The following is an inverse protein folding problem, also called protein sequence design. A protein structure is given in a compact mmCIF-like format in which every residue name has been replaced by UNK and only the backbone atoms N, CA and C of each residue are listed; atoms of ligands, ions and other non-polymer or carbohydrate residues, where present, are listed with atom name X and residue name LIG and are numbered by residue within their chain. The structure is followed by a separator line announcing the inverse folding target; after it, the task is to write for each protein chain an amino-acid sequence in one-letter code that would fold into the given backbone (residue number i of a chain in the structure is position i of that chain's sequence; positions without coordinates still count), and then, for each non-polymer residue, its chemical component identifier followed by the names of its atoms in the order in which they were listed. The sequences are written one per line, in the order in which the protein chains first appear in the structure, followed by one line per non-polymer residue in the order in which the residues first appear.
data_IF_210387378763
#
_entry.id   IF_210387378763
#
_cell.length_a   1.000
_cell.length_b   1.000
_cell.length_c   1.000
_cell.angle_alpha   90.00
_cell.angle_beta   90.00
_cell.angle_gamma   90.00
#
_symmetry.space_group_name_H-M   'P 1'
#
loop_
_entity.id
_entity.type
_entity.pdbx_description
1 polymer ?
#
# COMPACT_ATOMS: atom_id res chain seq x y z
N UNK A 1 11.27 -25.99 -29.40
CA UNK A 1 11.50 -24.19 -29.70
C UNK A 1 12.45 -23.82 -28.74
N UNK A 2 13.57 -22.76 -29.69
CA UNK A 2 14.38 -22.54 -29.13
C UNK A 2 13.64 -20.98 -28.11
N UNK A 3 13.29 -21.26 -26.96
CA UNK A 3 12.94 -19.61 -26.01
C UNK A 3 14.03 -18.95 -25.93
N UNK A 4 14.07 -17.72 -26.34
CA UNK A 4 15.35 -16.88 -25.99
C UNK A 4 15.32 -15.88 -24.64
N UNK A 5 16.22 -15.72 -24.25
CA UNK A 5 16.14 -14.38 -22.87
C UNK A 5 15.92 -13.04 -23.56
N UNK A 6 14.90 -12.80 -22.25
CA UNK A 6 14.39 -11.04 -22.59
C UNK A 6 15.80 -10.14 -21.98
N UNK A 7 16.22 -9.69 -22.26
CA UNK A 7 16.47 -8.92 -23.76
C UNK A 7 17.25 -10.30 -24.39
N UNK A 8 16.92 -10.44 -25.46
CA UNK A 8 17.96 -11.20 -26.36
C UNK A 8 19.04 -10.54 -27.33
N UNK A 9 20.04 -10.70 -26.73
CA UNK A 9 21.65 -10.49 -27.06
C UNK A 9 21.93 -10.45 -28.71
N UNK A 10 21.32 -11.57 -29.22
CA UNK A 10 21.32 -11.67 -30.80
C UNK A 10 21.02 -10.44 -31.56
N UNK A 11 19.41 -10.11 -31.17
CA UNK A 11 18.75 -8.66 -31.47
C UNK A 11 19.48 -7.70 -31.32
N UNK A 12 19.59 -7.11 -29.95
CA UNK A 12 20.67 -6.29 -29.77
C UNK A 12 21.76 -6.09 -30.35
N UNK A 13 21.93 -6.87 -30.97
CA UNK A 13 24.06 -6.57 -31.80
C UNK A 13 22.93 -6.43 -33.43
N UNK A 14 21.91 -6.90 -33.69
CA UNK A 14 21.28 -6.82 -35.26
C UNK A 14 20.46 -6.43 -35.44
N UNK A 15 19.83 -4.95 -35.05
CA UNK A 15 18.29 -4.14 -34.40
C UNK A 15 18.22 -3.79 -36.09
N UNK A 16 19.01 -3.34 -36.78
CA UNK A 16 18.96 -2.81 -38.23
C UNK A 16 18.81 -3.96 -39.54
N UNK A 17 19.47 -4.97 -38.92
CA UNK A 17 19.33 -6.02 -40.09
C UNK A 17 18.68 -7.36 -40.34
N UNK A 18 17.61 -7.07 -41.31
CA UNK A 18 16.10 -7.75 -41.60
C UNK A 18 16.92 -9.15 -41.44
N UNK A 19 17.47 -9.36 -42.55
CA UNK A 19 18.59 -10.74 -43.11
C UNK A 19 18.51 -11.12 -41.64
N UNK A 20 19.22 -11.38 -40.87
CA UNK A 20 19.90 -11.57 -39.81
C UNK A 20 18.56 -11.89 -38.96
N UNK A 21 17.49 -11.44 -38.62
CA UNK A 21 16.74 -11.34 -37.94
C UNK A 21 15.44 -11.84 -37.97
N UNK A 22 15.73 -12.15 -39.85
CA UNK A 22 14.97 -13.43 -40.13
C UNK A 22 15.11 -14.61 -39.81
N UNK A 23 16.47 -14.54 -40.46
CA UNK A 23 16.93 -16.25 -40.14
C UNK A 23 17.36 -17.17 -38.59
N UNK A 24 17.30 -15.85 -37.83
CA UNK A 24 17.10 -16.20 -36.84
C UNK A 24 15.63 -17.04 -35.73
N UNK A 25 14.85 -16.46 -36.65
CA UNK A 25 13.13 -16.46 -36.56
C UNK A 25 12.92 -17.96 -37.51
N UNK A 26 13.53 -17.99 -38.26
CA UNK A 26 13.82 -19.37 -39.50
C UNK A 26 14.50 -20.44 -38.58
N UNK A 27 15.30 -20.28 -37.73
CA UNK A 27 15.68 -21.30 -36.97
C UNK A 27 15.18 -21.59 -35.87
N UNK A 28 14.11 -21.34 -35.36
CA UNK A 28 12.93 -21.96 -34.95
C UNK A 28 13.42 -21.35 -33.47
N UNK A 29 13.54 -20.16 -33.27
CA UNK A 29 13.69 -19.26 -32.11
C UNK A 29 12.17 -18.08 -32.00
N UNK A 30 11.49 -18.90 -30.71
CA UNK A 30 10.71 -17.58 -30.40
C UNK A 30 11.22 -17.17 -29.56
N UNK A 31 11.48 -15.39 -30.29
CA UNK A 31 12.07 -14.01 -30.01
C UNK A 31 11.06 -13.11 -30.13
N UNK A 32 11.08 -12.96 -28.77
CA UNK A 32 9.71 -11.39 -29.26
C UNK A 32 10.44 -10.25 -29.50
N UNK A 33 12.03 -9.90 -28.95
CA UNK A 33 12.85 -8.95 -29.80
C UNK A 33 13.00 -8.93 -30.98
N UNK A 34 12.84 -10.08 -31.37
CA UNK A 34 13.45 -10.31 -33.04
C UNK A 34 12.07 -9.91 -33.51
N UNK A 35 10.74 -10.09 -33.25
CA UNK A 35 9.60 -9.67 -34.11
C UNK A 35 8.68 -8.40 -33.64
N UNK A 36 9.47 -7.80 -32.86
CA UNK A 36 9.37 -6.31 -32.10
C UNK A 36 10.33 -5.19 -33.40
N UNK A 37 11.59 -6.06 -33.39
CA UNK A 37 13.08 -5.03 -34.40
C UNK A 37 11.86 -5.26 -35.73
N UNK A 38 11.80 -6.26 -35.93
CA UNK A 38 10.53 -6.69 -37.56
C UNK A 38 9.97 -5.58 -37.68
N UNK A 39 9.12 -5.70 -37.08
CA UNK A 39 7.99 -4.34 -37.17
C UNK A 39 8.26 -2.92 -37.25
N UNK A 40 9.81 -2.85 -36.85
CA UNK A 40 10.36 -1.27 -37.45
C UNK A 40 11.06 -1.19 -38.61
N UNK A 41 11.24 -2.55 -39.28
CA UNK A 41 12.31 -2.62 -40.30
C UNK A 41 11.28 -2.94 -41.43
N UNK A 42 9.75 -3.15 -41.11
CA UNK A 42 9.01 -3.64 -42.39
C UNK A 42 7.66 -2.57 -42.60
N UNK A 43 7.72 -1.64 -44.05
CA UNK A 43 7.35 -0.95 -44.30
C UNK A 43 5.57 -0.98 -44.32
N UNK A 44 5.27 -2.13 -45.04
CA UNK A 44 4.43 -2.96 -45.58
C UNK A 44 3.21 -2.77 -43.66
N UNK A 45 2.08 -1.95 -43.78
CA UNK A 45 0.87 -2.34 -42.53
C UNK A 45 0.59 -3.64 -42.08
N UNK A 46 0.54 -4.37 -43.29
CA UNK A 46 -0.05 -6.15 -42.71
C UNK A 46 1.45 -6.60 -42.07
N UNK A 47 2.34 -6.34 -42.62
CA UNK A 47 3.36 -7.59 -42.17
C UNK A 47 3.72 -6.68 -40.80
N UNK A 48 3.72 -5.15 -40.45
CA UNK A 48 3.98 -4.93 -39.29
C UNK A 48 2.55 -5.48 -38.42
N UNK A 49 1.76 -5.09 -38.70
CA UNK A 49 0.87 -6.11 -37.19
C UNK A 49 1.19 -7.26 -37.53
N UNK A 50 0.92 -8.17 -38.63
CA UNK A 50 1.53 -9.79 -37.77
C UNK A 50 3.25 -9.70 -37.28
N UNK A 51 3.87 -8.76 -37.71
CA UNK A 51 5.06 -9.05 -36.35
C UNK A 51 4.35 -8.81 -34.86
N UNK A 52 3.66 -7.82 -34.91
CA UNK A 52 3.60 -7.24 -33.51
C UNK A 52 2.56 -7.95 -33.03
N UNK A 53 1.65 -8.59 -33.73
CA UNK A 53 0.89 -10.10 -33.10
C UNK A 53 1.68 -10.92 -32.68
N UNK A 54 2.54 -11.53 -33.43
CA UNK A 54 3.61 -12.89 -32.69
C UNK A 54 4.30 -12.14 -31.81
N UNK A 55 4.74 -10.81 -32.03
CA UNK A 55 5.53 -10.21 -30.29
C UNK A 55 4.74 -9.99 -28.94
N UNK A 56 3.33 -10.04 -29.72
CA UNK A 56 1.98 -9.58 -28.35
C UNK A 56 2.30 -11.04 -27.83
N UNK A 57 1.64 -12.07 -28.62
CA UNK A 57 1.71 -13.90 -28.25
C UNK A 57 2.52 -14.11 -27.08
N UNK A 58 4.00 -13.72 -27.81
CA UNK A 58 5.19 -14.30 -26.56
C UNK A 58 5.79 -13.26 -24.85
N UNK A 59 4.65 -12.41 -25.34
CA UNK A 59 4.83 -11.41 -24.09
C UNK A 59 3.44 -10.66 -23.77
N UNK A 60 2.19 -11.27 -23.30
CA UNK A 60 0.76 -11.28 -22.80
C UNK A 60 0.69 -9.74 -21.88
N UNK A 61 1.94 -9.86 -21.37
CA UNK A 61 1.73 -9.07 -19.67
C UNK A 61 2.60 -7.66 -20.18
N UNK A 62 2.73 -7.51 -21.22
CA UNK A 62 3.80 -6.35 -22.02
C UNK A 62 2.65 -4.82 -22.27
N UNK A 63 1.98 -4.41 -21.76
CA UNK A 63 1.06 -3.27 -22.43
C UNK A 63 1.54 -2.63 -23.10
N UNK A 64 2.69 -2.19 -23.32
CA UNK A 64 3.38 -1.47 -24.96
C UNK A 64 3.13 -2.07 -25.50
N UNK A 65 3.53 -3.05 -25.79
CA UNK A 65 3.04 -4.27 -27.51
C UNK A 65 1.96 -4.26 -27.70
N UNK A 66 1.46 -5.01 -26.66
CA UNK A 66 0.11 -4.08 -26.73
C UNK A 66 -0.97 -3.50 -27.23
N UNK A 67 -0.40 -2.44 -27.03
CA UNK A 67 -0.87 -1.01 -27.67
C UNK A 67 -0.51 -1.10 -29.08
N UNK A 68 1.08 -0.96 -29.09
CA UNK A 68 1.44 -0.87 -30.56
C UNK A 68 0.40 -2.21 -31.97
N UNK A 69 0.49 -3.46 -31.26
CA UNK A 69 -0.18 -4.17 -31.81
C UNK A 69 -1.64 -3.69 -32.49
N UNK A 70 -2.45 -3.02 -31.40
CA UNK A 70 -4.25 -2.34 -31.45
C UNK A 70 -3.80 -1.31 -32.85
N UNK A 71 -2.82 -0.62 -31.98
CA UNK A 71 -2.81 0.27 -33.64
C UNK A 71 -2.30 0.13 -34.53
N UNK A 72 -1.72 -0.94 -34.94
CA UNK A 72 -1.12 -1.31 -36.34
C UNK A 72 -2.56 -2.11 -36.72
N UNK A 73 -3.33 -2.83 -35.80
CA UNK A 73 -4.18 -3.33 -36.62
C UNK A 73 -5.88 -2.06 -36.92
N UNK A 74 -5.59 -0.82 -36.19
CA UNK A 74 -6.40 0.15 -36.68
C UNK A 74 -5.57 0.81 -38.03
N UNK A 75 -4.64 0.79 -38.34
CA UNK A 75 -4.05 1.24 -39.46
C UNK A 75 -4.35 0.38 -40.47
N UNK A 76 -4.45 -0.83 -40.57
CA UNK A 76 -5.19 -1.44 -41.56
C UNK A 76 -6.64 -1.85 -41.55
N UNK A 77 -7.03 -1.95 -40.12
CA UNK A 77 -8.76 -1.83 -40.57
C UNK A 77 -9.42 -0.57 -39.51
N UNK A 78 -9.48 0.48 -40.03
CA UNK A 78 -9.76 1.84 -39.51
C UNK A 78 -11.24 1.47 -38.53
N UNK A 79 -11.86 0.48 -39.09
CA UNK A 79 -13.46 0.19 -38.62
C UNK A 79 -13.35 -1.18 -37.76
N UNK A 80 -11.88 -1.58 -37.42
CA UNK A 80 -12.28 -2.78 -36.51
C UNK A 80 -12.30 -2.28 -34.55
N UNK A 81 -13.85 -2.32 -34.51
CA UNK A 81 -14.55 -2.45 -33.16
C UNK A 81 -14.00 -2.84 -31.83
N UNK A 82 -13.14 -4.06 -32.02
CA UNK A 82 -12.31 -4.78 -31.22
C UNK A 82 -10.89 -4.04 -31.01
N UNK A 83 -10.19 -3.47 -31.75
CA UNK A 83 -9.18 -2.63 -31.34
C UNK A 83 -9.55 -0.85 -31.16
N UNK A 84 -10.48 -0.56 -31.23
CA UNK A 84 -11.08 0.76 -31.10
C UNK A 84 -11.43 0.67 -29.10
N UNK A 85 -12.02 -0.34 -29.22
CA UNK A 85 -12.61 -0.47 -28.33
C UNK A 85 -11.41 -0.97 -27.25
N UNK A 86 -10.50 -2.10 -27.22
CA UNK A 86 -9.57 -2.59 -26.27
C UNK A 86 -8.49 -0.67 -26.48
N UNK A 87 -8.07 -0.66 -26.87
CA UNK A 87 -7.48 1.10 -27.27
C UNK A 87 -8.05 1.86 -26.09
N UNK A 88 -9.52 2.43 -26.33
CA UNK A 88 -10.38 3.14 -25.52
C UNK A 88 -10.38 2.48 -24.06
N UNK A 89 -10.25 1.11 -23.15
CA UNK A 89 -10.23 0.78 -22.15
C UNK A 89 -8.92 0.69 -21.86
N UNK A 90 -7.55 0.27 -22.66
CA UNK A 90 -6.19 1.14 -21.70
C UNK A 90 -6.32 2.25 -21.72
N UNK A 91 -6.42 2.99 -22.59
CA UNK A 91 -6.61 4.88 -22.11
C UNK A 91 -6.91 4.96 -21.03
N UNK A 92 -8.16 4.69 -21.19
CA UNK A 92 -9.55 5.19 -19.92
C UNK A 92 -8.75 4.41 -18.52
N UNK A 93 -7.56 3.24 -18.83
CA UNK A 93 -7.06 2.65 -17.31
C UNK A 93 -5.88 3.93 -17.28
N UNK A 94 -5.27 3.91 -17.87
CA UNK A 94 -4.20 4.97 -17.87
C UNK A 94 -4.60 6.31 -17.38
N UNK A 95 -5.67 6.98 -17.92
CA UNK A 95 -6.25 8.61 -17.35
C UNK A 95 -6.77 8.04 -16.04
N UNK A 96 -7.37 6.79 -15.35
CA UNK A 96 -7.75 6.34 -14.66
C UNK A 96 -6.59 6.51 -13.48
N UNK A 97 -5.11 6.04 -13.93
CA UNK A 97 -4.22 5.52 -12.86
C UNK A 97 -3.06 7.14 -13.05
N UNK A 98 -3.28 7.80 -14.31
CA UNK A 98 -2.51 9.24 -13.78
C UNK A 98 -3.51 10.08 -13.66
N UNK A 99 -4.59 9.95 -13.66
CA UNK A 99 -5.82 11.11 -12.55
C UNK A 99 -5.52 10.12 -11.08
N UNK A 100 -4.43 11.01 -10.34
CA UNK A 100 -4.03 10.94 -9.41
C UNK A 100 -4.85 12.25 -8.94
N UNK A 101 -6.38 12.30 -9.15
CA UNK A 101 -7.38 12.98 -8.55
C UNK A 101 -6.33 13.67 -7.30
N UNK A 102 -6.24 14.68 -6.84
CA UNK A 102 -5.99 15.68 -5.70
C UNK A 102 -7.20 15.56 -4.84
N UNK A 103 -8.51 15.54 -5.66
CA UNK A 103 -10.02 15.05 -5.23
C UNK A 103 -10.41 14.13 -4.52
N UNK A 104 -10.34 12.75 -5.24
CA UNK A 104 -10.59 11.75 -4.53
C UNK A 104 -9.09 11.10 -3.95
N UNK A 105 -8.95 11.57 -2.83
CA UNK A 105 -8.45 10.56 -1.80
C UNK A 105 -9.27 9.89 -1.20
N UNK A 106 -9.25 8.50 -2.07
CA UNK A 106 -10.35 7.53 -0.58
C UNK A 106 -8.82 8.31 0.19
N UNK A 107 -9.63 8.17 1.75
CA UNK A 107 -8.99 8.82 2.80
C UNK A 107 -8.61 7.70 3.66
N UNK A 108 -6.95 8.18 3.42
CA UNK A 108 -5.98 6.88 3.54
C UNK A 108 -6.49 6.37 4.62
N UNK A 109 -7.30 4.78 4.37
CA UNK A 109 -7.47 4.25 5.73
C UNK A 109 -6.32 4.02 6.33
N UNK A 110 -6.84 4.63 8.02
CA UNK A 110 -5.84 4.72 8.73
C UNK A 110 -4.60 3.68 8.87
N UNK A 111 -3.58 3.46 8.78
CA UNK A 111 -2.53 2.24 8.83
C UNK A 111 -2.68 1.59 9.80
N UNK A 112 -2.63 0.28 9.76
CA UNK A 112 -2.37 -0.60 11.13
C UNK A 112 -1.46 -0.34 12.13
N UNK A 113 -1.35 -0.72 12.99
CA UNK A 113 -0.20 -0.48 13.85
C UNK A 113 1.01 -1.49 13.65
N UNK A 114 0.69 -2.52 12.89
CA UNK A 114 1.95 -2.98 12.72
C UNK A 114 2.48 -1.96 11.31
N UNK A 115 1.98 -2.07 10.04
CA UNK A 115 2.32 -1.37 9.05
C UNK A 115 3.17 0.13 9.58
N UNK A 116 2.74 0.76 10.75
CA UNK A 116 2.98 2.15 11.32
C UNK A 116 4.51 1.43 11.48
N UNK A 117 4.55 0.70 12.89
CA UNK A 117 5.91 -0.07 12.98
C UNK A 117 6.68 -0.65 12.24
N UNK A 118 7.10 -1.28 11.46
CA UNK A 118 7.84 -0.77 10.03
C UNK A 118 7.81 -0.47 9.31
N UNK A 119 7.00 1.08 9.41
CA UNK A 119 7.27 2.56 8.19
C UNK A 119 8.23 3.05 9.22
N UNK A 120 8.28 3.30 10.68
CA UNK A 120 9.05 4.11 11.37
C UNK A 120 10.13 2.99 12.01
N UNK A 121 10.68 1.84 11.28
CA UNK A 121 11.75 1.29 11.21
C UNK A 121 11.49 0.92 13.22
N UNK A 122 10.43 0.77 13.47
CA UNK A 122 10.78 -0.10 14.94
C UNK A 122 10.55 -1.76 15.03
N UNK A 123 9.82 -2.30 13.91
CA UNK A 123 10.64 -4.00 13.39
C UNK A 123 10.32 -4.43 11.92
N UNK A 124 10.77 -5.07 11.41
CA UNK A 124 10.68 -5.45 10.01
C UNK A 124 9.48 -5.78 9.87
N UNK A 125 9.27 -6.40 7.92
CA UNK A 125 8.23 -7.20 7.88
C UNK A 125 8.19 -8.27 8.12
N UNK A 126 9.43 -9.06 8.28
CA UNK A 126 9.69 -10.52 8.95
C UNK A 126 8.98 -10.80 10.40
N UNK A 127 9.37 -9.87 11.13
CA UNK A 127 9.20 -10.24 12.48
C UNK A 127 7.60 -9.82 12.51
N UNK A 128 7.03 -8.70 11.97
CA UNK A 128 5.65 -8.08 11.94
C UNK A 128 4.86 -9.64 11.86
N UNK A 129 5.33 -10.09 10.50
CA UNK A 129 4.55 -11.65 9.99
C UNK A 129 4.65 -12.98 11.14
N UNK A 130 5.94 -12.95 11.74
CA UNK A 130 6.47 -14.30 12.44
C UNK A 130 5.03 -13.48 13.91
N UNK A 131 5.32 -12.48 14.80
CA UNK A 131 4.23 -12.18 15.12
C UNK A 131 2.75 -12.32 14.86
N UNK A 132 2.54 -11.91 13.65
CA UNK A 132 1.20 -12.32 13.27
C UNK A 132 0.71 -13.70 13.17
N UNK A 133 1.57 -14.46 12.98
CA UNK A 133 1.16 -16.04 12.92
C UNK A 133 1.39 -16.15 14.00
N UNK A 134 2.20 -15.88 15.06
CA UNK A 134 1.69 -16.37 16.96
C UNK A 134 0.51 -15.91 17.22
N UNK A 135 -0.34 -15.00 16.79
CA UNK A 135 -1.30 -14.06 17.16
C UNK A 135 -2.42 -14.86 16.84
N UNK A 136 -2.30 -15.66 15.30
CA UNK A 136 -3.17 -16.44 14.61
C UNK A 136 -3.66 -17.67 15.90
N UNK A 137 -1.95 -18.78 16.08
CA UNK A 137 -2.02 -19.64 17.03
C UNK A 137 -1.97 -19.77 18.43
N UNK A 138 -2.32 -18.45 19.39
CA UNK A 138 -2.64 -18.43 20.09
C UNK A 138 -3.94 -18.85 20.44
N UNK A 139 -4.20 -19.73 21.65
CA UNK A 139 -5.55 -20.23 22.39
C UNK A 139 -6.24 -19.32 22.68
N UNK A 140 -7.44 -19.30 22.86
CA UNK A 140 -8.64 -18.17 23.59
C UNK A 140 -8.10 -18.06 25.05
N UNK A 141 -7.20 -18.35 25.84
CA UNK A 141 -7.00 -18.17 27.13
C UNK A 141 -5.89 -17.00 27.65
N UNK A 142 -5.20 -16.84 26.26
CA UNK A 142 -4.11 -15.71 26.75
C UNK A 142 -5.13 -14.05 26.23
N UNK A 143 -5.13 -13.49 27.16
CA UNK A 143 -5.73 -11.83 27.66
C UNK A 143 -4.68 -10.81 26.82
N UNK A 144 -3.81 -11.08 26.00
CA UNK A 144 -2.90 -10.40 25.77
C UNK A 144 -3.09 -10.25 23.84
N UNK A 145 -4.30 -10.42 23.04
CA UNK A 145 -4.28 -10.61 21.83
C UNK A 145 -3.55 -9.43 20.85
N UNK A 146 -3.18 -8.30 21.48
CA UNK A 146 -2.72 -6.74 20.42
C UNK A 146 -1.39 -7.54 20.55
N UNK A 147 -1.34 -7.12 19.01
CA UNK A 147 0.00 -7.38 18.63
C UNK A 147 1.01 -6.36 19.67
N UNK A 148 0.94 -5.16 19.44
CA UNK A 148 1.75 -4.13 20.27
C UNK A 148 2.18 -4.83 21.70
N UNK A 149 1.65 -5.34 22.44
CA UNK A 149 1.87 -6.66 23.79
C UNK A 149 3.11 -7.61 23.26
N UNK A 150 2.41 -8.26 22.29
CA UNK A 150 3.23 -9.42 21.91
C UNK A 150 4.56 -8.83 21.72
N UNK A 151 4.79 -7.91 20.73
CA UNK A 151 6.22 -6.97 20.19
C UNK A 151 6.81 -6.80 21.69
N UNK A 152 6.47 -5.75 22.46
CA UNK A 152 6.83 -5.32 23.98
C UNK A 152 7.67 -6.93 24.22
N UNK A 153 6.70 -7.49 24.72
CA UNK A 153 7.05 -9.43 25.62
C UNK A 153 8.23 -9.43 24.76
N UNK A 154 8.27 -10.11 23.77
CA UNK A 154 9.64 -10.43 22.63
C UNK A 154 10.63 -9.00 22.82
N UNK A 155 10.67 -7.97 23.16
CA UNK A 155 11.80 -7.23 23.40
C UNK A 155 11.96 -6.30 21.79
N UNK A 156 10.92 -6.74 21.15
CA UNK A 156 11.21 -6.20 19.27
C UNK A 156 11.29 -4.76 19.00
N UNK A 157 10.04 -4.29 20.23
CA UNK A 157 10.13 -2.83 20.51
C UNK A 157 9.82 -2.19 21.70
N UNK A 158 10.31 -0.63 22.00
CA UNK A 158 10.21 -0.07 22.96
C UNK A 158 8.92 0.45 23.70
N UNK A 159 8.63 0.91 24.57
CA UNK A 159 7.35 1.42 25.35
C UNK A 159 7.39 2.67 24.24
N UNK A 160 8.39 3.61 24.19
CA UNK A 160 8.41 4.68 23.14
C UNK A 160 7.89 4.66 21.77
N UNK A 161 8.70 3.57 21.28
CA UNK A 161 8.51 2.86 19.83
C UNK A 161 6.95 2.89 19.63
N UNK A 162 6.23 1.72 20.52
CA UNK A 162 4.82 1.53 20.55
C UNK A 162 3.96 2.84 20.77
N UNK A 163 4.48 3.66 21.55
CA UNK A 163 2.98 5.10 22.00
C UNK A 163 3.50 6.21 20.65
N UNK A 164 4.67 6.29 20.08
CA UNK A 164 4.46 6.96 18.69
C UNK A 164 3.58 6.42 17.94
N UNK A 165 4.04 4.92 17.86
CA UNK A 165 3.02 4.30 17.00
C UNK A 165 1.79 4.29 17.07
N UNK A 166 0.91 4.71 17.89
CA UNK A 166 -0.26 4.66 18.59
C UNK A 166 -0.39 5.98 18.56
N UNK A 167 0.25 7.26 18.53
CA UNK A 167 0.05 8.82 17.95
C UNK A 167 -0.30 8.65 16.56
N UNK A 168 0.79 8.31 16.03
CA UNK A 168 0.74 8.30 14.12
C UNK A 168 -0.96 7.73 13.97
N UNK A 169 -1.12 6.59 14.39
CA UNK A 169 -2.28 5.78 14.10
C UNK A 169 -3.69 7.14 14.14
N UNK A 170 -3.68 7.56 15.68
CA UNK A 170 -4.34 7.88 16.13
C UNK A 170 -4.45 9.98 15.05
N UNK A 171 -3.28 10.13 14.64
CA UNK A 171 -3.19 11.16 13.68
C UNK A 171 -3.70 10.69 11.81
N UNK A 172 -3.79 9.59 11.65
CA UNK A 172 -3.94 9.17 10.31
C UNK A 172 -5.66 8.96 10.72
N UNK A 173 -5.99 8.71 11.68
CA UNK A 173 -7.64 8.96 11.81
C UNK A 173 -8.05 10.22 11.73
N UNK A 174 -7.97 10.87 12.73
CA UNK A 174 -8.21 12.45 12.91
C UNK A 174 -8.36 13.02 11.83
N UNK A 175 -7.31 12.59 10.43
CA UNK A 175 -7.43 13.13 9.06
C UNK A 175 -8.31 12.56 8.44
N UNK A 176 -8.53 11.58 8.47
CA UNK A 176 -9.96 10.41 7.82
C UNK A 176 -11.16 10.84 8.70
N UNK A 177 -11.19 11.74 9.19
CA UNK A 177 -12.29 12.54 9.68
C UNK A 177 -13.41 10.98 10.28
N UNK A 178 -12.66 9.96 11.01
CA UNK A 178 -12.89 9.30 11.93
C UNK A 178 -13.57 9.58 13.16
N UNK A 179 -14.46 9.69 13.69
CA UNK A 179 -15.16 9.91 14.91
C UNK A 179 -13.58 9.68 16.00
N UNK A 180 -13.34 10.46 17.00
CA UNK A 180 -12.72 9.76 18.15
C UNK A 180 -13.00 8.79 18.75
N UNK A 181 -11.99 7.03 18.62
CA UNK A 181 -12.69 6.21 19.16
C UNK A 181 -12.40 5.85 20.94
N UNK A 182 -11.38 6.71 21.40
CA UNK A 182 -11.14 6.37 22.73
C UNK A 182 -10.61 7.95 23.38
N UNK A 183 -11.28 8.03 24.60
CA UNK A 183 -10.34 9.23 25.08
C UNK A 183 -9.13 10.20 25.20
N UNK A 184 -8.02 9.10 24.93
CA UNK A 184 -6.85 9.47 24.39
C UNK A 184 -6.90 10.65 23.09
N UNK A 185 -7.85 10.13 22.17
CA UNK A 185 -7.83 10.50 20.81
C UNK A 185 -9.00 12.05 20.83
N UNK A 186 -9.85 11.89 21.58
CA UNK A 186 -10.74 13.08 22.54
C UNK A 186 -9.55 14.08 22.66
N UNK A 187 -9.14 13.96 24.07
CA UNK A 187 -8.70 14.99 24.79
C UNK A 187 -7.25 15.98 23.85
N UNK A 188 -6.90 15.09 22.24
CA UNK A 188 -6.13 15.71 21.54
C UNK A 188 -6.78 16.69 21.10
N UNK A 189 -8.04 15.95 20.05
CA UNK A 189 -8.40 16.94 19.16
C UNK A 189 -9.41 18.08 19.91
N UNK A 190 -9.98 18.06 20.95
CA UNK A 190 -10.70 19.43 21.73
C UNK A 190 -9.25 20.20 22.43
N UNK A 191 -8.24 20.10 22.58
CA UNK A 191 -7.34 20.39 22.51
C UNK A 191 -6.75 20.71 24.91
N UNK A 192 -7.44 19.33 24.55
CA UNK A 192 -6.88 19.47 26.59
C UNK A 192 -5.49 19.27 26.99
N UNK A 193 -5.22 18.53 25.41
CA UNK A 193 -3.38 18.01 25.57
C UNK A 193 -3.10 17.91 24.26
N UNK A 194 -1.68 18.09 24.23
CA UNK A 194 -1.01 17.63 22.89
C UNK A 194 -0.78 16.81 22.57
N UNK A 195 -0.08 16.21 21.47
CA UNK A 195 0.00 15.00 20.97
C UNK A 195 1.33 14.72 21.48
N UNK A 196 2.65 15.04 21.99
CA UNK A 196 3.56 15.09 22.77
C UNK A 196 3.52 14.71 23.78
N UNK A 197 2.66 15.52 24.16
CA UNK A 197 2.35 14.61 25.71
C UNK A 197 1.58 13.54 25.93
N UNK A 198 0.04 13.24 25.49
CA UNK A 198 -0.29 11.81 25.17
C UNK A 198 1.11 11.20 25.01
N UNK A 199 1.49 11.27 23.42
CA UNK A 199 3.09 10.19 23.58
C UNK A 199 3.59 10.00 24.89
N UNK A 200 3.93 10.96 25.62
CA UNK A 200 4.71 11.00 27.04
C UNK A 200 3.88 9.98 27.97
N UNK A 201 2.53 9.87 28.09
CA UNK A 201 1.58 9.36 28.85
C UNK A 201 1.76 8.31 28.64
N UNK A 202 1.29 7.82 27.40
CA UNK A 202 0.77 6.24 26.97
C UNK A 202 2.45 5.57 27.01
N UNK A 203 3.42 6.31 26.88
CA UNK A 203 4.94 5.32 26.99
C UNK A 203 4.85 5.42 28.66
N UNK A 204 4.77 6.11 29.31
CA UNK A 204 4.47 6.44 30.73
C UNK A 204 4.01 4.50 30.95
N UNK A 205 2.70 4.85 30.70
CA UNK A 205 1.51 4.00 31.00
C UNK A 205 2.09 2.88 30.62
N UNK A 206 2.58 2.21 29.05
CA UNK A 206 3.13 1.24 29.06
C UNK A 206 4.08 0.88 29.90
N UNK A 207 5.44 1.40 30.47
CA UNK A 207 6.41 1.12 31.03
C UNK A 207 5.73 0.43 32.50
N UNK A 208 4.67 1.38 33.01
CA UNK A 208 4.12 0.92 34.40
C UNK A 208 2.95 -0.54 34.11
N UNK A 209 2.66 -0.84 33.08
CA UNK A 209 2.09 -1.89 33.01
C UNK A 209 2.95 -3.04 32.79
N UNK A 210 3.66 -3.40 31.85
CA UNK A 210 5.20 -3.53 32.43
C UNK A 210 5.81 -4.43 33.07
N UNK A 211 5.61 -3.36 34.45
CA UNK A 211 6.14 -3.59 35.71
C UNK A 211 5.12 -4.03 36.67
N UNK A 212 3.90 -4.45 35.84
CA UNK A 212 2.40 -4.89 37.07
C UNK A 212 1.92 -3.76 37.66
N UNK A 213 2.07 -2.68 37.36
CA UNK A 213 1.31 -0.99 37.73
C UNK A 213 0.48 -0.79 36.85
N UNK A 214 -1.08 -1.20 36.80
CA UNK A 214 -2.07 -1.03 36.02
C UNK A 214 -2.38 0.44 36.59
N UNK A 215 -2.17 1.47 35.37
CA UNK A 215 -2.36 2.86 35.86
C UNK A 215 -3.99 3.57 34.46
N UNK A 216 -5.15 3.68 35.01
CA UNK A 216 -5.42 4.71 33.77
C UNK A 216 -4.99 6.25 33.35
N UNK A 217 -5.49 6.14 31.67
CA UNK A 217 -4.74 7.33 31.15
C UNK A 217 -5.07 8.58 32.27
N UNK A 218 -6.28 8.69 32.68
CA UNK A 218 -6.68 10.06 33.21
C UNK A 218 -6.04 10.31 34.69
N UNK A 219 -5.55 8.99 35.32
CA UNK A 219 -4.84 8.96 36.21
C UNK A 219 -3.18 9.38 36.17
N UNK A 220 -3.04 8.81 35.49
CA UNK A 220 -1.24 9.25 35.08
C UNK A 220 -1.20 11.02 34.02
N UNK A 221 -2.74 11.38 33.57
CA UNK A 221 -2.37 12.89 33.27
C UNK A 221 -2.08 13.65 34.15
N UNK A 222 -3.14 13.44 35.50
CA UNK A 222 -3.18 14.22 36.78
C UNK A 222 -1.70 14.11 37.26
N UNK A 223 -1.35 12.42 37.44
CA UNK A 223 -0.17 12.62 38.26
C UNK A 223 0.88 13.08 37.72
N UNK A 224 1.19 13.34 36.12
CA UNK A 224 2.17 13.74 35.69
C UNK A 224 1.91 15.50 35.29
N UNK A 225 0.72 16.04 36.19
CA UNK A 225 0.59 17.31 35.92
C UNK A 225 0.19 17.98 35.05
N UNK A 226 -0.87 17.10 33.92
CA UNK A 226 -0.73 17.83 32.62
C UNK A 226 -2.26 17.77 32.39
N UNK A 227 -3.13 17.39 33.45
CA UNK A 227 -4.75 18.21 33.56
C UNK A 227 -5.16 18.01 35.41
N UNK A 228 -5.87 18.80 35.54
CA UNK A 228 -6.73 18.43 36.87
C UNK A 228 -7.47 17.20 37.06
N UNK A 229 -7.45 16.74 38.16
CA UNK A 229 -8.72 15.54 38.13
C UNK A 229 -10.40 16.09 37.25
N UNK A 230 -10.23 17.20 38.08
CA UNK A 230 -12.15 18.02 37.10
C UNK A 230 -11.72 17.73 35.87
N UNK A 231 -10.77 18.81 35.39
CA UNK A 231 -10.55 18.70 33.51
C UNK A 231 -10.89 17.42 33.04
N UNK A 232 -10.07 16.25 33.78
CA UNK A 232 -9.77 14.83 33.28
C UNK A 232 -11.68 14.51 33.27
N UNK A 233 -11.88 14.51 34.64
CA UNK A 233 -13.58 14.22 34.94
C UNK A 233 -14.84 14.88 33.90
N UNK A 234 -14.67 16.05 33.62
CA UNK A 234 -15.18 17.15 33.06
C UNK A 234 -15.07 16.14 31.38
N UNK A 235 -13.43 16.13 30.81
CA UNK A 235 -13.26 15.78 29.26
C UNK A 235 -14.14 14.00 29.09
N UNK A 236 -14.16 13.12 30.23
CA UNK A 236 -14.71 12.40 30.44
C UNK A 236 -16.16 11.88 30.03
N UNK A 237 -16.90 12.76 30.61
CA UNK A 237 -17.96 13.21 30.81
C UNK A 237 -18.91 13.72 29.43
N UNK A 238 -18.12 14.58 28.64
CA UNK A 238 -17.98 15.23 27.10
C UNK A 238 -18.18 14.06 26.50
N UNK A 239 -16.65 13.52 26.56
CA UNK A 239 -16.61 11.60 25.35
C UNK A 239 -17.78 11.46 25.45
N UNK A 240 -17.85 10.68 26.54
CA UNK A 240 -19.34 9.71 26.84
C UNK A 240 -20.60 10.56 25.86
N UNK A 241 -21.04 11.15 26.64
CA UNK A 241 -22.05 12.27 26.04
C UNK A 241 -21.68 12.24 24.50
N UNK A 242 -20.63 12.58 23.52
CA UNK A 242 -21.00 13.04 22.01
C UNK A 242 -20.78 11.23 21.53
N UNK A 243 -19.95 10.51 22.78
CA UNK A 243 -20.12 9.07 22.05
C UNK A 243 -21.26 8.62 21.66
N UNK A 244 -22.53 8.52 22.58
CA UNK A 244 -23.51 8.13 22.34
C UNK A 244 -24.46 8.95 21.84
N UNK A 245 -24.27 10.21 21.49
CA UNK A 245 -24.89 11.06 20.70
C UNK A 245 -24.80 10.35 18.60
N UNK A 246 -23.72 9.59 18.80
CA UNK A 246 -23.21 9.57 17.41
C UNK A 246 -24.10 7.83 17.10
N UNK A 247 -24.32 6.80 18.10
CA UNK A 247 -24.88 5.60 17.79
C UNK A 247 -26.18 5.75 18.02
N UNK A 248 -27.05 6.77 18.16
CA UNK A 248 -28.50 7.03 18.25
C UNK A 248 -29.34 7.44 17.32
N UNK A 249 -28.41 7.81 16.48
CA UNK A 249 -28.75 8.68 14.85
C UNK A 249 -28.73 7.36 13.84
#
# INVERSE_FOLDING_TARGET
MKQCLVPCLFVAQHQQDMASIRKHLLEGHQCRDAWVALSKLVHDPQQRKDCLERASILAPDDEELLIAYLEARLTVDPADRFAQQRLNEIRTMRLLSDVKTPYFHEQPKPRLIGDILVSIGAITEAELQEVLAEQRRGSLLVSDRRIGQLLLRRGLITPAKLAKALIIQQQERSRARTAPQVLGEYLVEHGYITAAQLEAVLTEQIRLDQQGKRYSLGQLLVRMNMLSKDEVERAAKEYEKAFWTQFNA
#
